data_IF_143309150327
#
_entry.id   IF_143309150327
#
_cell.length_a   1.000
_cell.length_b   1.000
_cell.length_c   1.000
_cell.angle_alpha   90.00
_cell.angle_beta   90.00
_cell.angle_gamma   90.00
#
_symmetry.space_group_name_H-M   'P 1'
#
loop_
_entity.id
_entity.type
_entity.pdbx_description
1 polymer ?
#
# COMPACT_ATOMS: atom_id res chain seq x y z
N UNK A 1 9.62 -6.75 8.58
CA UNK A 1 8.37 -6.11 8.37
C UNK A 1 7.71 -6.62 7.17
N UNK A 2 8.31 -7.20 5.92
CA UNK A 2 7.46 -7.94 5.07
C UNK A 2 6.66 -8.93 5.68
N UNK A 3 7.12 -9.80 6.47
CA UNK A 3 6.28 -10.87 7.44
C UNK A 3 5.27 -10.80 8.36
N UNK A 4 5.39 -9.20 8.79
CA UNK A 4 4.63 -8.71 9.13
C UNK A 4 2.93 -8.39 8.40
N UNK A 5 3.48 -7.28 7.06
CA UNK A 5 2.73 -7.25 6.17
C UNK A 5 1.62 -8.84 5.61
N UNK A 6 2.43 -9.50 5.54
CA UNK A 6 2.13 -11.08 5.12
C UNK A 6 0.60 -11.23 6.24
N UNK A 7 0.97 -11.12 7.34
CA UNK A 7 0.14 -12.00 8.26
C UNK A 7 -0.66 -11.33 8.13
N UNK A 8 -0.87 -9.82 8.46
CA UNK A 8 -2.11 -9.10 8.34
C UNK A 8 -2.58 -8.94 6.94
N UNK A 9 -2.02 -9.61 6.10
CA UNK A 9 -2.69 -9.75 4.42
C UNK A 9 -3.57 -11.18 5.18
N UNK A 10 -3.05 -12.23 5.28
CA UNK A 10 -3.57 -13.18 6.00
C UNK A 10 -5.32 -13.30 6.66
N UNK A 11 -4.79 -12.02 8.00
CA UNK A 11 -5.94 -11.95 8.88
C UNK A 11 -7.34 -10.95 7.75
N UNK A 12 -6.82 -10.09 7.23
CA UNK A 12 -7.36 -9.14 6.33
C UNK A 12 -8.04 -9.98 5.67
N UNK A 13 -7.70 -11.20 4.85
CA UNK A 13 -8.47 -12.48 3.73
C UNK A 13 -9.38 -13.10 4.80
N UNK A 14 -9.02 -13.42 6.03
CA UNK A 14 -9.89 -14.56 6.76
C UNK A 14 -10.85 -13.83 7.33
N UNK A 15 -10.87 -12.25 7.44
CA UNK A 15 -11.91 -11.50 8.15
C UNK A 15 -12.92 -11.11 6.49
N UNK A 16 -13.13 -11.25 5.32
CA UNK A 16 -13.53 -10.43 4.28
C UNK A 16 -12.93 -9.37 3.88
N UNK A 17 -12.11 -8.44 4.62
CA UNK A 17 -12.07 -7.30 4.59
C UNK A 17 -10.87 -6.99 3.73
N UNK A 18 -11.84 -6.73 2.21
CA UNK A 18 -11.35 -6.86 0.72
C UNK A 18 -10.48 -5.37 0.81
N UNK A 19 -10.83 -3.98 1.14
CA UNK A 19 -10.29 -3.26 1.43
C UNK A 19 -9.09 -3.23 1.72
N UNK A 20 -8.76 -3.82 3.54
CA UNK A 20 -7.47 -3.73 4.25
C UNK A 20 -6.78 -4.80 2.92
N UNK A 21 -6.92 -6.21 2.40
CA UNK A 21 -6.82 -7.11 1.47
C UNK A 21 -6.11 -6.42 0.42
N UNK A 22 -6.63 -6.02 -0.43
CA UNK A 22 -5.89 -4.64 -1.40
C UNK A 22 -4.95 -3.79 -0.82
N UNK A 23 -5.04 -3.07 -0.35
CA UNK A 23 -3.82 -2.24 0.33
C UNK A 23 -2.67 -2.84 0.77
N UNK A 24 -3.00 -4.45 1.46
CA UNK A 24 -1.77 -4.65 2.00
C UNK A 24 -1.32 -5.29 0.86
N UNK A 25 -1.82 -6.27 -0.13
CA UNK A 25 -0.78 -6.63 -1.56
C UNK A 25 -0.44 -5.47 -1.97
N UNK A 26 -0.84 -4.51 -1.94
CA UNK A 26 0.02 -3.66 -3.21
C UNK A 26 0.91 -3.28 -2.77
N UNK A 27 1.17 -2.62 -1.44
CA UNK A 27 2.39 -2.61 -0.58
C UNK A 27 3.14 -3.68 -0.68
N UNK A 28 2.76 -4.81 -0.36
CA UNK A 28 3.69 -6.07 -0.51
C UNK A 28 4.49 -5.83 -1.40
N UNK A 29 3.50 -5.76 -2.56
CA UNK A 29 4.33 -5.58 -4.19
C UNK A 29 5.21 -4.75 -4.05
N UNK A 30 5.24 -3.51 -3.75
CA UNK A 30 5.89 -2.47 -3.63
C UNK A 30 7.12 -2.42 -3.26
N UNK A 31 7.34 -3.24 -1.94
CA UNK A 31 8.46 -3.23 -1.18
C UNK A 31 8.61 -5.14 -1.65
N UNK A 32 8.43 -5.80 -2.41
CA UNK A 32 8.94 -6.71 -3.06
C UNK A 32 9.41 -6.39 -4.65
N UNK A 33 9.10 -5.78 -5.20
CA UNK A 33 9.72 -4.60 -6.65
C UNK A 33 11.40 -4.34 -6.01
N UNK A 34 11.03 -3.30 -4.91
CA UNK A 34 12.21 -2.28 -4.88
C UNK A 34 13.09 -3.16 -3.75
N UNK A 35 12.73 -4.53 -3.65
CA UNK A 35 13.79 -5.54 -3.18
C UNK A 35 14.57 -6.06 -4.23
N UNK A 36 13.86 -6.36 -5.44
CA UNK A 36 13.71 -6.69 -7.01
C UNK A 36 14.95 -5.86 -7.64
N UNK A 37 14.52 -4.59 -7.35
CA UNK A 37 15.12 -3.12 -7.98
C UNK A 37 16.99 -3.28 -7.53
N UNK A 38 16.59 -3.36 -6.00
CA UNK A 38 17.89 -3.27 -5.17
C UNK A 38 18.66 -4.45 -5.16
N UNK A 39 18.21 -5.76 -5.34
CA UNK A 39 18.81 -6.71 -5.83
C UNK A 39 20.00 -7.34 -4.00
N UNK A 40 18.62 -6.80 -2.88
CA UNK A 40 19.08 -7.89 -1.58
C UNK A 40 17.83 -7.00 -1.35
N UNK A 41 17.91 -7.58 0.70
CA UNK A 41 16.44 -7.63 1.04
C UNK A 41 16.80 -5.92 1.90
N UNK A 42 15.41 -5.31 1.60
CA UNK A 42 15.03 -4.05 2.26
C UNK A 42 15.39 -4.29 3.60
N UNK A 43 16.05 -3.46 4.19
CA UNK A 43 16.31 -2.88 6.01
C UNK A 43 14.83 -2.38 6.30
N UNK A 44 14.73 -2.08 7.46
CA UNK A 44 13.22 -1.34 8.39
C UNK A 44 13.51 0.34 7.79
N UNK A 45 14.17 0.96 7.40
CA UNK A 45 14.70 2.39 7.26
C UNK A 45 13.96 2.44 5.61
N UNK A 46 14.29 1.49 4.88
CA UNK A 46 14.35 1.69 3.51
C UNK A 46 12.53 1.32 3.32
N UNK A 47 12.69 -0.12 3.73
CA UNK A 47 11.20 -0.75 3.74
C UNK A 47 10.02 0.78 4.47
N UNK A 48 10.20 1.55 5.17
CA UNK A 48 9.27 2.44 6.21
C UNK A 48 9.52 3.42 5.55
N UNK A 49 10.67 3.81 4.47
CA UNK A 49 10.71 4.87 3.28
C UNK A 49 9.96 4.56 2.21
N UNK A 50 9.80 3.99 1.99
CA UNK A 50 8.89 3.54 0.87
C UNK A 50 6.98 3.02 1.13
N UNK A 51 6.96 2.93 2.31
CA UNK A 51 5.65 2.97 3.34
C UNK A 51 5.10 4.77 3.13
N UNK A 52 6.19 5.11 3.67
CA UNK A 52 5.81 7.13 3.73
C UNK A 52 6.05 7.78 2.52
N UNK A 53 6.52 7.14 1.89
CA UNK A 53 6.46 7.57 -0.24
C UNK A 53 4.96 7.03 -0.74
N UNK A 54 4.77 6.24 -0.41
CA UNK A 54 3.43 5.39 -0.61
C UNK A 54 2.52 6.43 0.02
N UNK A 55 2.18 6.28 0.79
CA UNK A 55 1.02 6.83 2.06
C UNK A 55 1.02 8.47 1.63
N UNK A 56 2.20 8.95 1.06
CA UNK A 56 2.30 10.67 0.36
C UNK A 56 1.44 10.47 -0.61
N UNK A 57 1.32 9.10 -1.78
CA UNK A 57 1.59 9.34 -3.32
C UNK A 57 0.12 9.07 -3.05
N UNK A 58 -0.53 8.00 -2.33
CA UNK A 58 -2.06 7.78 -1.85
C UNK A 58 -2.87 9.38 -1.62
N UNK A 59 -2.08 10.35 -0.79
CA UNK A 59 -3.17 11.07 -0.50
C UNK A 59 -3.13 12.48 -1.68
N UNK A 60 -2.01 12.37 -2.55
CA UNK A 60 -2.26 13.53 -3.67
C UNK A 60 -3.21 13.02 -4.46
N UNK A 61 -3.12 11.32 -4.79
CA UNK A 61 -4.05 10.94 -6.13
C UNK A 61 -5.52 11.15 -5.42
N UNK A 62 -5.21 10.91 -3.88
CA UNK A 62 -6.92 11.48 -3.16
C UNK A 62 -6.99 13.01 -3.96
N UNK A 63 -6.71 13.51 -3.19
CA UNK A 63 -6.64 14.85 -3.80
C UNK A 63 -6.98 15.19 -4.97
N UNK A 64 -6.20 14.85 -6.03
CA UNK A 64 -6.32 14.94 -7.16
C UNK A 64 -7.79 14.61 -7.88
N UNK A 65 -8.22 13.49 -7.60
CA UNK A 65 -9.30 13.01 -7.67
C UNK A 65 -10.61 13.57 -6.89
N UNK A 66 -10.33 14.04 -6.11
CA UNK A 66 -11.89 14.89 -5.73
C UNK A 66 -11.36 16.12 -6.27
N UNK A 67 -10.59 16.48 -6.62
CA UNK A 67 -10.75 18.46 -7.31
C UNK A 67 -10.86 17.97 -8.54
N UNK A 68 -11.02 16.55 -9.51
CA UNK A 68 -11.55 16.58 -10.74
C UNK A 68 -13.16 16.02 -10.87
N UNK A 69 -12.94 15.99 -9.83
CA UNK A 69 -14.81 15.50 -9.50
C UNK A 69 -14.97 13.82 -9.81
N UNK A 70 -13.88 12.76 -9.78
CA UNK A 70 -13.86 11.44 -9.57
C UNK A 70 -13.59 11.13 -8.43
N UNK A 71 -15.08 11.01 -7.48
CA UNK A 71 -14.97 11.04 -5.99
C UNK A 71 -15.09 9.13 -6.34
N UNK A 72 -15.23 8.57 -7.26
CA UNK A 72 -15.07 6.84 -7.04
C UNK A 72 -13.44 6.37 -6.99
N UNK A 73 -13.13 7.27 -8.07
CA UNK A 73 -11.92 7.35 -8.10
C UNK A 73 -10.62 7.21 -6.26
N UNK A 74 -11.31 8.93 -5.82
CA UNK A 74 -10.77 8.98 -4.79
C UNK A 74 -10.94 8.04 -3.49
N UNK A 75 -12.38 7.41 -3.62
CA UNK A 75 -12.90 6.32 -2.73
C UNK A 75 -12.02 5.38 -2.81
N UNK A 76 -11.85 4.91 -3.64
CA UNK A 76 -10.85 4.09 -3.75
C UNK A 76 -9.35 3.52 -3.58
N UNK A 77 -8.31 4.80 -3.65
CA UNK A 77 -7.67 5.08 -3.05
C UNK A 77 -7.23 5.26 -1.37
N UNK A 78 -8.56 5.67 -0.96
CA UNK A 78 -8.86 6.22 0.57
C UNK A 78 -8.70 4.34 1.41
N UNK A 79 -9.44 3.62 0.37
CA UNK A 79 -9.34 2.20 1.05
C UNK A 79 -8.13 1.69 1.06
N UNK A 80 -7.18 1.85 0.32
CA UNK A 80 -5.37 1.12 0.56
C UNK A 80 -5.22 2.00 1.50
N UNK A 81 -5.48 3.03 1.78
CA UNK A 81 -4.48 3.93 2.67
C UNK A 81 -4.90 3.55 4.66
#
# INVERSE_FOLDING_TARGET
MLDQLQKELITAMKNGDKAAMIGFRNIIGKLKAAQIDKGEILNDEESMKILKSTTKQLKESIDHYQKGGREELAEKELFEL
#
